data_IF_358504620084
#
_entry.id   IF_358504620084
#
_cell.length_a   1.000
_cell.length_b   1.000
_cell.length_c   1.000
_cell.angle_alpha   90.00
_cell.angle_beta   90.00
_cell.angle_gamma   90.00
#
_symmetry.space_group_name_H-M   'P 1'
#
loop_
_entity.id
_entity.type
_entity.pdbx_description
1 polymer ?
#
# COMPACT_ATOMS: atom_id res chain seq x y z
N UNK A 1 9.17 4.05 7.09
CA UNK A 1 9.50 4.85 5.87
C UNK A 1 8.67 4.48 4.73
N UNK A 2 7.68 5.93 4.31
CA UNK A 2 6.61 5.85 3.77
C UNK A 2 6.77 6.57 2.33
N UNK A 3 6.47 5.99 0.87
CA UNK A 3 6.68 6.78 0.15
C UNK A 3 4.79 6.12 -0.81
N UNK A 4 4.78 7.68 -1.38
CA UNK A 4 3.80 8.14 -2.33
C UNK A 4 4.20 8.21 -3.54
N UNK A 5 2.85 7.81 -4.38
CA UNK A 5 3.18 8.51 -5.64
C UNK A 5 1.88 8.28 -6.92
N UNK A 6 1.97 9.99 -7.20
CA UNK A 6 1.68 9.78 -8.51
C UNK A 6 0.56 8.83 -9.22
N UNK A 7 -0.19 9.65 -10.01
CA UNK A 7 -1.15 8.81 -11.19
C UNK A 7 0.15 8.00 -12.12
N UNK A 8 1.19 9.29 -12.49
CA UNK A 8 1.95 8.67 -13.40
C UNK A 8 3.14 7.97 -13.02
N UNK A 9 3.24 7.84 -11.31
CA UNK A 9 4.23 7.04 -11.22
C UNK A 9 5.40 7.92 -10.84
N UNK A 10 5.44 9.72 -10.50
CA UNK A 10 6.00 10.31 -10.01
C UNK A 10 6.09 10.53 -8.32
N UNK A 11 7.02 10.79 -7.62
CA UNK A 11 7.27 10.88 -6.21
C UNK A 11 6.51 11.84 -5.81
N UNK A 12 5.44 11.30 -4.90
CA UNK A 12 4.72 12.90 -4.24
C UNK A 12 5.50 12.89 -2.60
N UNK A 13 5.95 11.45 -2.17
CA UNK A 13 6.63 11.46 -0.87
C UNK A 13 7.34 10.43 -0.88
N UNK A 14 8.27 10.85 -0.63
CA UNK A 14 9.35 9.55 -0.07
C UNK A 14 10.16 9.76 1.24
N UNK A 15 9.83 9.43 2.35
CA UNK A 15 10.09 9.90 3.63
C UNK A 15 10.68 8.69 4.57
N UNK A 16 11.49 8.80 5.50
CA UNK A 16 11.77 8.34 6.46
C UNK A 16 11.17 8.43 7.58
N UNK A 17 10.79 7.92 8.84
CA UNK A 17 10.18 8.29 9.74
C UNK A 17 10.59 7.54 11.19
N UNK A 18 11.09 8.80 12.28
CA UNK A 18 11.44 8.30 13.62
C UNK A 18 10.41 8.10 13.82
N UNK A 19 10.80 6.38 14.88
CA UNK A 19 10.35 5.60 15.70
C UNK A 19 9.65 6.37 17.24
N UNK A 20 8.75 5.89 17.50
CA UNK A 20 8.03 6.51 18.87
C UNK A 20 8.52 5.85 19.57
N UNK A 21 8.94 4.72 19.57
CA UNK A 21 9.78 3.49 20.52
C UNK A 21 10.89 3.25 20.32
N UNK A 22 11.63 2.13 21.23
CA UNK A 22 13.01 1.93 20.61
C UNK A 22 13.02 0.70 20.01
N UNK A 23 14.05 1.03 18.74
CA UNK A 23 13.81 -0.41 17.40
C UNK A 23 14.41 -1.58 17.67
N UNK A 24 13.93 -2.90 18.55
CA UNK A 24 14.78 -3.90 19.08
C UNK A 24 15.70 -4.36 17.48
N UNK A 25 14.90 -4.59 16.06
CA UNK A 25 15.53 -4.96 14.84
C UNK A 25 15.19 -4.36 13.72
N UNK A 26 16.30 -3.32 13.08
CA UNK A 26 16.14 -2.92 12.20
C UNK A 26 15.72 -3.91 10.99
N UNK A 27 15.81 -5.23 10.57
CA UNK A 27 15.43 -5.79 10.01
C UNK A 27 16.64 -5.47 8.64
N UNK A 28 17.90 -5.03 8.93
CA UNK A 28 18.91 -4.26 7.91
C UNK A 28 18.70 -4.99 6.79
N UNK A 29 19.13 -6.62 7.00
CA UNK A 29 19.11 -7.34 5.73
C UNK A 29 18.28 -7.08 4.55
N UNK A 30 16.70 -6.92 5.06
CA UNK A 30 16.07 -6.69 4.24
C UNK A 30 15.39 -5.02 3.95
N UNK A 31 15.66 -4.19 4.92
CA UNK A 31 15.52 -2.55 4.98
C UNK A 31 16.34 -1.99 4.56
N UNK A 32 17.90 -2.59 4.56
CA UNK A 32 18.63 -1.30 4.53
C UNK A 32 18.81 -0.26 5.38
N UNK A 33 17.77 -0.24 6.20
CA UNK A 33 18.06 0.68 7.58
C UNK A 33 18.63 0.28 8.12
N UNK A 34 19.52 0.98 9.09
CA UNK A 34 20.42 1.36 10.43
C UNK A 34 19.64 2.41 11.20
N UNK A 35 20.69 2.50 12.55
CA UNK A 35 19.95 3.13 13.50
C UNK A 35 20.23 5.00 13.17
N UNK A 36 21.48 5.07 12.35
CA UNK A 36 22.05 6.63 11.92
C UNK A 36 21.00 7.21 10.87
N UNK A 37 20.17 6.24 9.58
CA UNK A 37 19.38 6.81 8.74
C UNK A 37 17.89 7.11 10.01
N UNK A 38 17.99 7.13 11.01
CA UNK A 38 16.31 7.13 11.58
C UNK A 38 16.56 8.18 13.11
N UNK A 39 17.70 8.69 13.11
CA UNK A 39 18.48 9.65 14.20
C UNK A 39 17.76 10.93 13.57
N UNK A 40 18.08 11.41 12.22
CA UNK A 40 17.36 12.75 11.57
C UNK A 40 16.13 12.79 10.69
N UNK A 41 15.27 11.47 10.90
CA UNK A 41 14.16 10.93 10.37
C UNK A 41 12.79 12.54 10.88
N UNK A 42 11.87 12.40 10.02
CA UNK A 42 11.05 13.55 10.88
C UNK A 42 10.37 12.98 11.73
N UNK A 43 9.30 13.51 12.64
CA UNK A 43 9.16 12.49 13.75
C UNK A 43 7.17 11.75 12.98
N UNK A 44 7.05 10.86 13.63
CA UNK A 44 5.77 10.32 12.99
C UNK A 44 4.68 11.27 13.02
N UNK A 45 4.25 12.01 13.70
CA UNK A 45 2.68 12.75 13.74
C UNK A 45 3.71 13.76 12.38
N UNK A 46 4.25 14.27 12.24
CA UNK A 46 4.39 15.26 11.23
C UNK A 46 4.27 14.53 9.87
N UNK A 47 4.68 13.17 9.83
CA UNK A 47 4.74 12.18 8.42
C UNK A 47 3.51 12.18 8.52
N UNK A 48 2.63 11.54 9.62
CA UNK A 48 1.42 11.39 8.94
C UNK A 48 0.67 12.36 9.02
N UNK A 49 0.56 13.80 9.62
CA UNK A 49 -0.77 14.65 8.98
C UNK A 49 -0.07 15.21 7.55
N UNK A 50 1.03 14.84 7.15
CA UNK A 50 1.65 15.32 5.42
C UNK A 50 0.73 14.02 4.98
N UNK A 51 1.29 12.85 4.99
CA UNK A 51 0.24 11.90 4.43
C UNK A 51 -1.22 11.84 4.20
N UNK A 52 -1.67 12.44 5.67
CA UNK A 52 -3.36 12.69 5.39
C UNK A 52 -3.62 13.38 4.99
N UNK A 53 -2.81 14.67 4.49
CA UNK A 53 -3.56 15.57 3.76
C UNK A 53 -3.21 15.07 2.56
N UNK A 54 -2.50 14.60 2.01
CA UNK A 54 -1.95 14.16 0.55
C UNK A 54 -2.81 13.30 0.48
N UNK A 55 -3.74 11.95 0.91
CA UNK A 55 -4.70 11.06 0.45
C UNK A 55 -5.93 11.52 0.60
N UNK A 56 -6.02 12.57 1.33
CA UNK A 56 -7.78 13.53 1.44
C UNK A 56 -8.33 13.49 0.12
N UNK A 57 -9.99 12.89 0.07
CA UNK A 57 -10.45 13.09 -1.11
C UNK A 57 -9.82 12.21 -2.38
N UNK A 58 -8.87 11.18 -2.11
CA UNK A 58 -8.11 10.53 -3.08
C UNK A 58 -8.51 9.10 -3.06
N UNK A 59 -8.36 8.54 -4.54
CA UNK A 59 -7.77 7.33 -4.69
C UNK A 59 -6.83 6.42 -4.74
N UNK A 60 -6.59 5.54 -3.60
CA UNK A 60 -5.60 4.88 -2.58
C UNK A 60 -5.35 3.61 -3.33
N UNK A 61 -4.57 3.63 -4.50
CA UNK A 61 -3.84 2.36 -4.91
C UNK A 61 -2.76 1.91 -4.05
N UNK A 62 -2.97 0.43 -3.99
CA UNK A 62 -1.51 -0.19 -3.03
C UNK A 62 -2.20 -2.05 -2.55
N UNK A 63 -1.23 -2.15 -2.07
CA UNK A 63 -1.08 -3.77 -1.81
C UNK A 63 -1.40 -3.54 -0.07
N UNK A 64 -2.10 -4.65 0.31
CA UNK A 64 -2.66 -4.63 1.97
C UNK A 64 -2.87 -3.34 2.28
N UNK A 65 -3.32 -2.38 2.10
CA UNK A 65 -3.73 -1.47 2.30
C UNK A 65 -4.67 -0.91 3.87
N UNK A 66 -5.11 -2.47 3.97
CA UNK A 66 -5.18 -2.12 5.60
C UNK A 66 -4.00 -2.01 6.33
N UNK A 67 -2.84 -2.65 6.30
CA UNK A 67 -1.64 -2.45 6.92
C UNK A 67 -1.23 -1.03 7.30
N UNK A 68 -1.23 -0.41 6.21
CA UNK A 68 -0.90 1.29 6.12
C UNK A 68 -1.84 1.95 6.47
N UNK A 69 -3.20 1.88 6.66
CA UNK A 69 -4.34 2.91 6.75
C UNK A 69 -4.61 2.40 8.65
N UNK A 70 -4.37 1.12 8.95
CA UNK A 70 -3.91 0.62 10.38
C UNK A 70 -3.19 1.70 10.74
N UNK A 71 -1.78 1.83 10.20
CA UNK A 71 -0.75 2.57 10.95
C UNK A 71 -1.04 4.02 10.96
N UNK A 72 -1.95 4.70 10.18
CA UNK A 72 -1.93 5.72 9.91
C UNK A 72 -2.89 6.11 10.69
N UNK A 73 -4.23 5.47 10.97
CA UNK A 73 -5.45 6.31 12.13
C UNK A 73 -5.57 6.40 12.88
N UNK A 74 -4.29 6.13 13.96
CA UNK A 74 -3.76 6.77 14.86
C UNK A 74 -4.89 8.62 15.27
N UNK A 75 -4.70 9.11 14.40
CA UNK A 75 -5.13 11.03 13.95
C UNK A 75 -6.56 10.61 13.80
N UNK A 76 -7.33 9.74 13.44
CA UNK A 76 -8.78 9.53 13.26
C UNK A 76 -9.25 9.60 11.80
N UNK A 77 -8.71 9.56 10.91
CA UNK A 77 -8.46 9.49 9.52
C UNK A 77 -8.74 8.49 8.98
N UNK A 78 -10.04 7.73 8.68
CA UNK A 78 -10.34 6.65 8.02
C UNK A 78 -10.64 7.45 6.48
N UNK A 79 -10.00 6.50 5.75
CA UNK A 79 -10.40 6.72 4.28
C UNK A 79 -11.27 6.05 3.70
N UNK A 80 -12.64 6.76 2.76
CA UNK A 80 -13.43 5.68 2.38
C UNK A 80 -13.05 4.16 1.55
N UNK A 81 -14.08 3.31 1.92
CA UNK A 81 -13.49 2.01 1.35
C UNK A 81 -13.79 2.27 -0.23
N UNK A 82 -14.46 3.05 -0.82
CA UNK A 82 -15.02 3.24 -1.84
C UNK A 82 -14.00 4.21 -2.25
N UNK A 83 -12.63 4.39 -1.86
CA UNK A 83 -11.95 5.25 -2.75
C UNK A 83 -10.23 4.35 -2.41
N UNK A 84 -10.58 2.94 -2.11
CA UNK A 84 -9.65 2.23 -2.04
C UNK A 84 -9.25 1.45 -3.31
N UNK A 85 -7.88 0.81 -3.97
CA UNK A 85 -8.09 0.20 -4.67
C UNK A 85 -6.72 -0.83 -4.47
N UNK A 86 -6.97 -1.98 -3.58
CA UNK A 86 -5.98 -3.02 -3.22
C UNK A 86 -6.34 -4.01 -4.45
N UNK A 87 -4.83 -4.24 -4.90
CA UNK A 87 -4.37 -5.20 -5.75
C UNK A 87 -4.85 -6.32 -5.03
N UNK A 88 -4.24 -6.91 -3.84
CA UNK A 88 -3.88 -8.05 -2.98
C UNK A 88 -5.32 -8.57 -2.20
N UNK A 89 -6.31 -7.38 -2.55
CA UNK A 89 -7.94 -7.64 -2.08
C UNK A 89 -8.98 -7.88 -3.13
N UNK A 90 -8.12 -7.71 -4.49
CA UNK A 90 -8.99 -8.07 -6.21
C UNK A 90 -8.97 -9.36 -6.05
N UNK A 91 -10.63 -9.44 -6.18
CA UNK A 91 -10.92 -11.09 -6.40
C UNK A 91 -10.13 -11.50 -8.19
N UNK A 92 -10.39 -11.45 -9.05
CA UNK A 92 -10.00 -11.58 -10.48
C UNK A 92 -8.44 -11.76 -10.44
N UNK A 93 -7.50 -11.09 -9.61
CA UNK A 93 -6.37 -11.35 -9.46
C UNK A 93 -5.93 -12.76 -8.42
N UNK A 94 -6.54 -13.50 -7.78
CA UNK A 94 -6.45 -14.37 -7.16
C UNK A 94 -7.05 -15.49 -7.40
N UNK A 95 -8.35 -15.22 -8.39
CA UNK A 95 -9.16 -16.17 -9.08
C UNK A 95 -8.06 -16.88 -10.30
N UNK A 96 -6.98 -16.08 -10.81
CA UNK A 96 -6.52 -16.34 -12.45
C UNK A 96 -5.33 -16.54 -11.35
N UNK A 97 -4.67 -17.14 -10.27
CA UNK A 97 -3.80 -17.35 -9.45
C UNK A 97 -3.85 -18.72 -8.69
N UNK A 98 -5.21 -19.09 -8.99
CA UNK A 98 -5.31 -20.13 -7.78
C UNK A 98 -5.42 -19.67 -6.32
N UNK A 99 -5.22 -18.43 -5.83
CA UNK A 99 -5.20 -18.05 -4.55
C UNK A 99 -5.98 -17.81 -3.71
N UNK A 100 -7.21 -19.15 -3.76
CA UNK A 100 -8.90 -19.06 -2.98
C UNK A 100 -9.05 -17.89 -1.86
N UNK A 101 -7.32 -18.52 -0.81
CA UNK A 101 -7.74 -18.68 1.07
C UNK A 101 -6.65 -17.34 1.05
N UNK A 102 -5.31 -17.37 0.53
CA UNK A 102 -4.44 -16.59 1.24
C UNK A 102 -4.23 -15.33 0.30
N UNK A 103 -3.76 -14.49 0.99
CA UNK A 103 -3.32 -13.09 0.00
C UNK A 103 -1.85 -13.12 -0.27
N UNK A 104 -1.88 -13.26 -2.08
CA UNK A 104 -0.61 -13.38 -2.62
C UNK A 104 0.21 -12.22 -2.50
N UNK A 105 1.90 -12.14 -2.44
CA UNK A 105 2.54 -11.29 -2.22
C UNK A 105 2.75 -10.44 -3.55
N UNK A 106 2.97 -8.87 -3.57
CA UNK A 106 3.16 -8.21 -4.45
C UNK A 106 4.45 -8.69 -5.40
N UNK A 107 5.20 -9.32 -5.31
CA UNK A 107 6.22 -9.61 -6.08
C UNK A 107 5.67 -10.75 -6.80
N UNK A 108 4.80 -11.47 -6.37
CA UNK A 108 4.11 -12.65 -7.09
C UNK A 108 3.31 -12.07 -7.77
N UNK A 109 2.57 -11.65 -7.45
CA UNK A 109 0.96 -10.94 -8.54
C UNK A 109 1.81 -10.44 -9.61
N UNK A 110 3.37 -9.39 -9.37
CA UNK A 110 3.71 -8.43 -10.45
C UNK A 110 4.14 -9.19 -11.31
N UNK A 111 5.06 -10.32 -10.62
CA UNK A 111 5.69 -11.08 -11.87
C UNK A 111 4.65 -12.31 -12.53
N UNK A 112 3.80 -12.80 -11.91
CA UNK A 112 2.64 -13.11 -13.14
C UNK A 112 2.01 -12.79 -13.96
N UNK A 113 1.22 -11.42 -13.65
CA UNK A 113 0.74 -10.84 -14.31
C UNK A 113 1.62 -9.50 -15.32
N UNK A 114 3.00 -9.36 -15.12
CA UNK A 114 3.68 -8.65 -15.98
C UNK A 114 4.87 -8.99 -16.37
N UNK A 115 5.22 -10.65 -16.14
CA UNK A 115 6.80 -10.95 -16.37
C UNK A 115 7.80 -10.10 -15.94
N UNK A 116 7.53 -9.43 -14.63
CA UNK A 116 8.67 -8.29 -14.21
C UNK A 116 8.86 -8.97 -12.63
N UNK A 117 10.28 -9.10 -12.66
CA UNK A 117 10.43 -8.96 -11.02
C UNK A 117 10.96 -7.60 -10.29
N UNK A 118 10.26 -7.75 -8.90
CA UNK A 118 10.40 -6.14 -8.24
C UNK A 118 10.88 -6.92 -6.60
N UNK A 119 11.32 -5.72 -5.65
CA UNK A 119 12.15 -6.22 -4.53
C UNK A 119 13.43 -7.10 -4.23
N UNK A 120 14.20 -6.85 -5.72
CA UNK A 120 15.62 -6.96 -5.88
C UNK A 120 16.82 -5.92 -4.86
N UNK A 121 17.35 -7.34 -3.66
CA UNK A 121 17.94 -6.13 -3.02
C UNK A 121 17.32 -5.60 -1.79
N UNK A 122 17.61 -4.43 -1.18
CA UNK A 122 16.52 -4.07 -0.15
C UNK A 122 14.95 -3.79 -0.48
N UNK A 123 14.40 -3.63 0.76
CA UNK A 123 12.71 -3.37 0.24
C UNK A 123 13.07 -1.61 -0.44
N UNK A 124 11.78 -1.25 -0.86
CA UNK A 124 11.83 -0.47 -2.23
C UNK A 124 10.61 0.05 -1.85
N UNK A 125 9.82 0.91 -1.02
CA UNK A 125 8.60 1.50 -1.13
C UNK A 125 8.29 1.86 -2.60
N UNK A 126 8.82 2.42 -2.91
CA UNK A 126 8.49 3.75 -3.96
C UNK A 126 8.91 2.20 -5.09
N UNK A 127 9.41 1.63 -5.47
CA UNK A 127 8.74 0.65 -5.97
C UNK A 127 7.84 -0.22 -6.15
N UNK A 128 7.72 -0.90 -4.97
CA UNK A 128 6.41 -1.38 -4.99
C UNK A 128 4.94 -0.81 -5.02
N UNK A 129 4.94 0.84 -4.83
CA UNK A 129 3.79 1.50 -4.64
C UNK A 129 3.60 2.05 -6.52
N UNK A 130 4.97 1.78 -7.40
CA UNK A 130 4.81 1.71 -8.67
C UNK A 130 4.18 0.67 -8.99
N UNK A 131 4.75 -0.48 -8.77
CA UNK A 131 4.04 -1.77 -9.22
C UNK A 131 2.70 -2.20 -9.23
N UNK A 132 2.30 -1.93 -7.74
CA UNK A 132 1.11 -1.77 -7.63
C UNK A 132 -0.08 -0.78 -8.10
N UNK A 133 0.79 0.48 -8.52
CA UNK A 133 0.03 1.24 -9.46
C UNK A 133 -0.13 0.94 -10.67
N UNK A 134 1.35 -0.02 -11.53
CA UNK A 134 0.76 -1.05 -12.74
C UNK A 134 -0.34 -2.05 -12.94
N UNK A 135 -0.15 -2.71 -11.58
CA UNK A 135 -1.21 -3.71 -11.17
C UNK A 135 -2.70 -2.98 -11.76
N UNK A 136 -3.08 -1.94 -10.71
CA UNK A 136 -4.30 -1.37 -11.32
C UNK A 136 -4.45 -1.10 -12.16
N UNK A 137 -3.76 -0.03 -13.14
CA UNK A 137 -3.87 0.15 -14.00
C UNK A 137 -3.93 -0.41 -15.44
N UNK A 138 -3.23 -1.79 -15.17
CA UNK A 138 -3.61 -2.56 -16.24
C UNK A 138 -5.36 -3.55 -16.62
N UNK A 139 -5.98 -3.13 -15.23
CA UNK A 139 -7.80 -3.74 -14.47
C UNK A 139 -7.95 -2.43 -14.75
N UNK A 140 -7.38 -1.20 -14.56
CA UNK A 140 -8.50 -0.14 -14.13
C UNK A 140 -10.01 -0.35 -14.58
N UNK A 141 -10.33 0.17 -15.86
CA UNK A 141 -11.42 0.12 -17.00
C UNK A 141 -12.37 -0.80 -16.05
N UNK A 142 -11.89 -2.32 -16.29
CA UNK A 142 -12.46 -3.21 -15.79
C UNK A 142 -13.51 -2.93 -13.91
N UNK A 143 -12.07 -2.70 -13.20
CA UNK A 143 -12.14 -2.23 -11.74
C UNK A 143 -13.42 -1.15 -11.84
N UNK A 144 -13.04 -0.04 -12.18
CA UNK A 144 -14.10 1.21 -12.26
C UNK A 144 -15.80 1.24 -12.34
N UNK A 145 -15.49 0.44 -14.13
CA UNK A 145 -16.88 -0.40 -14.17
C UNK A 145 -17.54 -1.26 -13.16
N UNK A 146 -16.85 -2.13 -12.43
CA UNK A 146 -17.46 -2.68 -11.63
C UNK A 146 -17.68 -2.04 -10.10
N UNK A 147 -17.05 -0.73 -9.39
CA UNK A 147 -17.75 -0.08 -8.84
C UNK A 147 -18.84 0.60 -8.87
N UNK A 148 -18.56 1.35 -10.25
CA UNK A 148 -19.94 2.13 -10.76
C UNK A 148 -21.03 1.38 -10.93
N UNK A 149 -21.25 0.08 -11.56
CA UNK A 149 -22.65 -0.69 -11.12
C UNK A 149 -22.98 -1.54 -9.94
N UNK A 150 -21.73 -0.81 -8.73
CA UNK A 150 -22.83 -1.00 -7.26
C UNK A 150 -21.83 -2.39 -7.17
N UNK A 151 -20.86 -3.26 -8.14
CA UNK A 151 -20.04 -4.82 -7.74
C UNK A 151 -19.05 -4.16 -7.34
N UNK A 152 -18.65 -4.25 -5.59
CA UNK A 152 -17.58 -4.44 -5.02
C UNK A 152 -16.49 -5.71 -5.65
N UNK A 153 -15.53 -5.60 -6.31
CA UNK A 153 -14.63 -6.11 -6.52
C UNK A 153 -13.89 -6.79 -5.95
N UNK A 154 -13.37 -6.67 -4.55
CA UNK A 154 -12.64 -6.75 -3.98
C UNK A 154 -13.48 -7.51 -2.45
N UNK A 155 -12.06 -8.74 -2.22
CA UNK A 155 -12.62 -9.48 -0.75
C UNK A 155 -12.53 -8.02 -0.05
N UNK A 156 -13.13 -8.45 1.37
CA UNK A 156 -13.26 -7.64 2.27
C UNK A 156 -11.92 -7.77 3.27
N UNK A 157 -11.26 -6.75 3.77
CA UNK A 157 -10.21 -6.90 5.24
C UNK A 157 -10.30 -7.77 6.02
N UNK A 158 -9.04 -8.19 6.31
CA UNK A 158 -9.47 -9.22 7.27
C UNK A 158 -9.75 -8.90 8.71
N UNK A 159 -10.72 -9.44 9.47
CA UNK A 159 -11.65 -9.18 10.52
C UNK A 159 -10.99 -7.68 11.36
N UNK A 160 -9.88 -8.23 11.68
CA UNK A 160 -8.59 -7.53 12.68
C UNK A 160 -8.55 -5.94 12.16
N UNK A 161 -8.94 -5.94 11.22
CA UNK A 161 -8.69 -4.17 10.45
C UNK A 161 -10.19 -3.73 9.99
N UNK A 162 -11.57 -4.76 9.86
CA UNK A 162 -12.59 -4.12 9.78
C UNK A 162 -13.03 -2.45 9.84
N UNK A 163 -12.74 -2.22 11.13
CA UNK A 163 -12.73 -0.72 11.53
C UNK A 163 -11.71 0.31 10.71
N UNK A 164 -10.65 0.10 10.19
CA UNK A 164 -10.33 1.05 9.18
C UNK A 164 -10.74 1.26 8.03
N UNK A 165 -11.74 0.31 7.54
CA UNK A 165 -12.79 0.47 6.34
C UNK A 165 -14.08 1.04 7.21
N UNK A 166 -13.85 2.60 6.80
CA UNK A 166 -15.62 2.92 6.84
C UNK A 166 -16.28 3.05 5.60
#
# INVERSE_FOLDING_TARGET
>A
RVSLADYRGNVVLDTLVRPTHEVTNYRSAETGLVSAHLTNAPLFREVQQRVSALIRDKIIVGHNLWQFLSAIKVLCISHPTINTRDVAAFVPFRRGLGHGGVTPALHFLVHSLMGRSIGLGYEHPLENARAALDLYRSVQHPWENAIDSGSWPCMLPPVGYAEYFL
#
